data_IF_073524735430
#
_entry.id   IF_073524735430
#
_cell.length_a   1.000
_cell.length_b   1.000
_cell.length_c   1.000
_cell.angle_alpha   90.00
_cell.angle_beta   90.00
_cell.angle_gamma   90.00
#
_symmetry.space_group_name_H-M   'P 1'
#
loop_
_entity.id
_entity.type
_entity.pdbx_description
1 polymer ?
#
# COMPACT_ATOMS: atom_id res chain seq x y z
N UNK A 1 26.02 -9.19 2.82
CA UNK A 1 24.54 -7.97 2.23
C UNK A 1 25.44 -8.95 0.46
N UNK A 2 24.45 -9.48 -0.26
CA UNK A 2 24.46 -9.67 -1.16
C UNK A 2 24.46 -8.14 -2.34
N UNK A 3 26.12 -8.58 -3.06
CA UNK A 3 26.51 -7.82 -4.40
C UNK A 3 25.66 -7.18 -5.22
N UNK A 4 24.36 -7.84 -5.32
CA UNK A 4 23.48 -7.24 -6.28
C UNK A 4 22.05 -6.54 -5.41
N UNK A 5 22.40 -6.07 -4.08
CA UNK A 5 21.33 -5.28 -3.43
C UNK A 5 22.36 -3.51 -3.51
N UNK A 6 23.17 -3.55 -3.83
CA UNK A 6 24.28 -2.22 -3.68
C UNK A 6 23.89 -1.07 -4.89
N UNK A 7 23.50 -1.80 -6.00
CA UNK A 7 22.97 -1.02 -7.23
C UNK A 7 20.95 -0.47 -6.92
N UNK A 8 20.69 -0.60 -5.58
CA UNK A 8 19.70 -0.02 -5.56
C UNK A 8 19.61 0.65 -4.25
N UNK A 9 18.42 2.07 -3.91
CA UNK A 9 18.42 2.75 -3.15
C UNK A 9 17.11 2.18 -2.13
N UNK A 10 17.38 2.30 -1.02
CA UNK A 10 16.53 1.30 0.05
C UNK A 10 15.90 2.73 0.66
N UNK A 11 14.54 2.06 1.79
CA UNK A 11 13.70 3.48 2.75
C UNK A 11 14.92 4.02 3.56
N UNK A 12 16.18 3.71 3.77
CA UNK A 12 17.21 3.77 4.96
C UNK A 12 17.98 4.63 4.10
N UNK A 13 17.99 5.00 2.69
CA UNK A 13 19.25 5.83 1.83
C UNK A 13 18.42 7.28 1.78
N UNK A 14 16.54 7.65 2.60
CA UNK A 14 15.94 8.68 2.12
C UNK A 14 15.49 9.34 3.60
N UNK A 15 15.66 10.72 3.48
CA UNK A 15 14.51 11.36 4.42
C UNK A 15 13.03 11.74 4.45
N UNK A 16 12.12 9.96 4.96
CA UNK A 16 10.95 10.65 4.57
C UNK A 16 10.30 11.57 5.52
N UNK A 17 10.83 11.87 6.45
CA UNK A 17 9.55 12.77 7.32
C UNK A 17 8.73 14.18 6.84
N UNK A 18 7.82 14.30 7.04
CA UNK A 18 6.50 15.03 6.28
C UNK A 18 6.46 15.00 5.20
N UNK A 19 7.00 13.95 4.24
CA UNK A 19 6.98 13.99 2.76
C UNK A 19 5.87 12.69 2.70
N UNK A 20 5.31 12.85 1.20
CA UNK A 20 4.12 12.14 0.85
C UNK A 20 5.11 11.29 0.16
N UNK A 21 4.83 10.02 0.49
CA UNK A 21 5.51 8.65 -0.36
C UNK A 21 4.72 7.87 -0.81
N UNK A 22 4.57 7.99 -2.27
CA UNK A 22 3.55 6.75 -2.84
C UNK A 22 4.36 5.11 -3.02
N UNK A 23 3.90 4.68 -1.97
CA UNK A 23 4.43 3.25 -2.05
C UNK A 23 3.31 2.17 -3.00
N UNK A 24 3.97 1.90 -3.75
CA UNK A 24 3.71 0.67 -4.57
C UNK A 24 3.16 -0.69 -3.96
N UNK A 25 2.45 -1.09 -3.14
CA UNK A 25 2.15 -2.22 -2.52
C UNK A 25 2.02 -3.62 -3.69
N UNK A 26 2.45 -4.44 -3.28
CA UNK A 26 2.36 -6.24 -4.05
C UNK A 26 1.42 -6.83 -3.03
N UNK A 27 -0.07 -6.35 -3.19
CA UNK A 27 -0.80 -7.02 -1.92
C UNK A 27 -1.84 -7.93 -3.19
N UNK A 28 -1.54 -8.55 -3.54
CA UNK A 28 -2.31 -9.48 -4.85
C UNK A 28 -2.29 -10.41 -4.57
N UNK A 29 -3.65 -11.03 -4.26
CA UNK A 29 -4.35 -12.04 -3.24
C UNK A 29 -5.24 -13.15 -3.91
N UNK A 30 -5.08 -14.43 -3.43
CA UNK A 30 -6.06 -15.49 -4.14
C UNK A 30 -7.17 -15.31 -3.18
N UNK A 31 -8.21 -15.10 -4.12
CA UNK A 31 -9.88 -14.76 -4.35
C UNK A 31 -10.35 -16.40 -4.39
N UNK A 32 -11.11 -16.41 -3.25
CA UNK A 32 -12.01 -17.96 -3.06
C UNK A 32 -13.16 -17.13 -2.76
N UNK A 33 -14.13 -17.47 -3.87
CA UNK A 33 -15.74 -17.67 -3.68
C UNK A 33 -15.96 -15.82 -3.55
N UNK A 34 -15.43 -14.75 -4.07
CA UNK A 34 -15.32 -13.68 -4.43
C UNK A 34 -14.71 -12.72 -3.38
N UNK A 35 -13.98 -13.37 -2.34
CA UNK A 35 -13.95 -13.41 -0.85
C UNK A 35 -11.95 -13.35 -1.27
N UNK A 36 -11.25 -12.15 -0.96
CA UNK A 36 -9.92 -12.01 -0.77
C UNK A 36 -9.61 -12.55 0.43
N UNK A 37 -8.35 -13.72 0.13
CA UNK A 37 -7.76 -14.01 1.59
C UNK A 37 -6.67 -13.49 2.18
N UNK A 38 -6.50 -13.66 3.36
CA UNK A 38 -5.10 -12.95 4.02
C UNK A 38 -4.24 -13.80 3.79
N UNK A 39 -3.07 -13.14 3.25
CA UNK A 39 -1.55 -13.81 2.64
C UNK A 39 -0.44 -12.94 3.45
N UNK A 40 0.53 -13.98 2.99
CA UNK A 40 1.99 -13.45 3.53
C UNK A 40 2.20 -11.96 2.66
N UNK A 41 1.80 -11.77 1.59
CA UNK A 41 1.76 -10.55 0.84
C UNK A 41 1.72 -9.01 1.61
N UNK A 42 0.27 -9.29 2.16
CA UNK A 42 -0.57 -8.37 3.00
C UNK A 42 -0.15 -7.93 4.17
N UNK A 43 0.40 -8.67 5.18
CA UNK A 43 0.75 -9.17 6.06
C UNK A 43 2.95 -8.49 6.05
N UNK A 44 3.60 -8.50 5.20
CA UNK A 44 5.05 -7.85 4.46
C UNK A 44 5.07 -6.55 4.50
N UNK A 45 3.94 -6.71 3.48
CA UNK A 45 3.68 -4.64 2.40
C UNK A 45 3.09 -4.14 4.35
N UNK A 46 2.41 -4.92 4.64
CA UNK A 46 2.25 -3.84 6.45
C UNK A 46 3.34 -3.95 6.77
N UNK A 47 4.02 -4.40 7.24
CA UNK A 47 5.23 -3.98 8.14
C UNK A 47 6.02 -2.83 7.72
N UNK A 48 6.34 -2.85 6.36
CA UNK A 48 6.77 -1.44 5.36
C UNK A 48 5.93 0.06 6.04
N UNK A 49 4.50 -0.28 5.14
CA UNK A 49 3.86 0.26 5.32
C UNK A 49 4.20 1.50 7.00
N UNK A 50 3.70 0.30 7.61
CA UNK A 50 4.03 1.11 9.42
C UNK A 50 5.74 1.58 9.30
N UNK A 51 6.34 0.78 8.75
CA UNK A 51 8.02 1.61 8.96
C UNK A 51 7.56 2.90 8.41
N UNK A 52 7.38 3.43 7.52
CA UNK A 52 7.13 4.63 6.53
C UNK A 52 6.42 5.76 7.06
N UNK A 53 5.10 5.01 7.86
CA UNK A 53 4.58 5.67 9.12
C UNK A 53 5.01 5.97 10.08
N UNK A 54 5.54 4.99 10.31
CA UNK A 54 6.54 5.11 12.37
C UNK A 54 7.94 6.67 11.83
N UNK A 55 8.13 6.38 10.62
CA UNK A 55 9.31 7.42 10.27
C UNK A 55 8.70 8.85 9.53
N UNK A 56 7.59 9.03 10.19
CA UNK A 56 6.80 10.45 9.68
C UNK A 56 6.22 10.55 8.26
N UNK A 57 6.62 9.90 7.44
CA UNK A 57 6.48 9.94 6.51
C UNK A 57 4.77 9.63 5.96
N UNK A 58 3.89 10.79 5.12
CA UNK A 58 2.43 10.40 4.55
C UNK A 58 2.52 9.56 3.56
N UNK A 59 2.10 8.37 4.04
CA UNK A 59 2.10 7.34 2.89
C UNK A 59 0.81 6.77 2.18
N UNK A 60 0.84 7.15 1.39
CA UNK A 60 -0.16 6.80 -0.20
C UNK A 60 -0.11 5.57 -1.06
N UNK A 61 -1.06 4.89 -0.69
CA UNK A 61 -0.66 3.04 -1.07
C UNK A 61 -1.53 3.26 -2.34
N UNK A 62 -0.54 2.50 -3.45
CA UNK A 62 -1.27 1.96 -4.91
C UNK A 62 -1.12 0.97 -5.03
N UNK A 63 -2.25 -0.02 -5.28
CA UNK A 63 -1.94 -1.45 -5.51
C UNK A 63 -2.29 -1.83 -7.20
N UNK A 64 -2.81 -3.03 -6.99
CA UNK A 64 -4.17 -3.67 -7.56
C UNK A 64 -4.29 -5.32 -7.56
N UNK A 65 -5.71 -5.80 -7.69
CA UNK A 65 -5.80 -7.37 -7.31
C UNK A 65 -6.18 -7.74 -8.83
N UNK A 66 -5.23 -8.43 -9.25
CA UNK A 66 -5.21 -9.40 -10.35
C UNK A 66 -5.23 -8.56 -11.57
N UNK A 67 -5.95 -8.07 -13.20
CA UNK A 67 -6.08 -7.91 -14.03
C UNK A 67 -7.25 -7.75 -15.29
N UNK A 68 -7.54 -6.69 -15.31
CA UNK A 68 -8.94 -6.99 -16.41
C UNK A 68 -9.32 -8.50 -17.43
N UNK A 69 -10.12 -8.64 -17.35
CA UNK A 69 -10.76 -9.99 -18.17
C UNK A 69 -10.25 -11.25 -17.43
N UNK A 70 -9.69 -11.11 -16.16
CA UNK A 70 -9.76 -11.97 -15.02
C UNK A 70 -11.05 -12.34 -13.57
N UNK A 71 -11.44 -13.46 -13.74
CA UNK A 71 -12.27 -13.56 -12.67
C UNK A 71 -12.37 -12.85 -11.01
N UNK A 72 -10.58 -13.15 -10.87
CA UNK A 72 -10.82 -12.55 -9.31
C UNK A 72 -9.92 -11.09 -9.57
N UNK A 73 -10.49 -10.55 -10.89
CA UNK A 73 -10.49 -9.28 -11.03
C UNK A 73 -11.71 -8.24 -10.11
N UNK A 74 -11.12 -7.58 -8.98
CA UNK A 74 -11.82 -7.15 -8.05
C UNK A 74 -11.51 -5.54 -7.73
N UNK A 75 -11.94 -5.03 -7.01
CA UNK A 75 -12.01 -3.56 -5.94
C UNK A 75 -10.28 -4.24 -4.71
N UNK A 76 -9.90 -2.69 -4.52
CA UNK A 76 -8.88 -3.39 -2.96
C UNK A 76 -9.98 -2.72 -1.77
N UNK A 77 -10.88 -2.62 -1.81
CA UNK A 77 -11.98 -2.66 -0.75
C UNK A 77 -11.56 -4.08 0.44
N UNK A 78 -11.61 -5.40 -0.20
CA UNK A 78 -11.91 -5.65 0.90
C UNK A 78 -10.00 -6.09 1.41
N UNK A 79 -8.94 -6.16 0.36
CA UNK A 79 -7.73 -5.37 0.85
C UNK A 79 -7.25 -4.52 1.99
N UNK A 80 -7.93 -3.52 1.62
CA UNK A 80 -8.14 -2.18 2.93
C UNK A 80 -8.66 -2.69 4.05
N UNK A 81 -10.10 -3.42 4.30
CA UNK A 81 -10.49 -3.91 5.22
C UNK A 81 -9.28 -4.53 5.76
N UNK A 82 -8.72 -5.48 4.93
CA UNK A 82 -7.84 -6.92 5.57
C UNK A 82 -6.12 -6.01 6.80
N UNK A 83 -5.76 -4.84 5.73
CA UNK A 83 -4.99 -3.90 6.22
C UNK A 83 -5.72 -3.03 6.90
N UNK A 84 -6.53 -3.02 7.55
CA UNK A 84 -6.69 -1.69 8.78
C UNK A 84 -6.95 -2.76 9.58
N UNK A 85 -7.19 -3.90 9.90
CA UNK A 85 -6.52 -4.82 11.22
C UNK A 85 -5.30 -4.77 11.86
N UNK A 86 -4.20 -4.30 10.61
CA UNK A 86 -2.97 -4.16 10.80
C UNK A 86 -2.18 -2.93 11.19
N UNK A 87 -2.83 -1.84 10.50
CA UNK A 87 -2.83 -0.29 10.17
C UNK A 87 -4.20 0.39 10.29
N UNK A 88 -3.26 1.64 10.43
CA UNK A 88 -5.09 2.81 10.73
C UNK A 88 -4.84 3.10 9.01
N UNK A 89 -5.85 2.78 8.60
CA UNK A 89 -5.75 3.79 6.74
C UNK A 89 -7.15 4.05 6.37
N UNK A 90 -6.97 4.54 5.55
CA UNK A 90 -8.41 4.95 4.73
C UNK A 90 -8.11 4.59 3.25
N UNK A 91 -9.41 4.01 2.95
CA UNK A 91 -9.37 3.24 1.45
C UNK A 91 -10.19 4.48 0.93
N UNK A 92 -9.71 4.88 -0.58
CA UNK A 92 -10.01 5.99 -1.22
C UNK A 92 -10.56 5.35 -2.86
N UNK A 93 -12.23 5.12 -3.00
CA UNK A 93 -12.30 4.40 -4.64
C UNK A 93 -12.09 5.45 -5.62
N UNK A 94 -10.72 6.21 -5.82
CA UNK A 94 -10.80 7.16 -6.94
C UNK A 94 -9.00 7.21 -6.81
N UNK A 95 -8.29 6.70 -7.82
CA UNK A 95 -6.89 6.64 -8.38
C UNK A 95 -6.15 8.00 -8.57
N UNK A 96 -6.96 8.65 -9.53
CA UNK A 96 -6.04 9.97 -9.88
C UNK A 96 -7.09 11.16 -10.00
N UNK A 97 -8.16 11.02 -9.57
CA UNK A 97 -9.55 12.25 -9.44
C UNK A 97 -9.28 13.06 -8.32
N UNK A 98 -10.25 14.15 -8.23
CA UNK A 98 -10.31 15.03 -6.90
C UNK A 98 -10.12 14.29 -6.07
N UNK A 99 -11.06 13.50 -5.49
CA UNK A 99 -10.94 12.68 -4.16
C UNK A 99 -9.98 12.40 -3.61
N UNK A 100 -8.67 11.04 -4.80
CA UNK A 100 -7.63 11.16 -4.64
C UNK A 100 -6.86 11.98 -3.87
N UNK A 101 -6.54 13.53 -5.00
CA UNK A 101 -6.21 14.29 -4.51
C UNK A 101 -6.05 15.44 -3.30
N UNK A 102 -7.43 15.03 -2.88
CA UNK A 102 -7.56 16.25 -1.64
C UNK A 102 -7.63 15.18 -0.45
N UNK A 103 -7.63 14.11 -1.01
CA UNK A 103 -7.19 12.81 0.65
C UNK A 103 -5.90 12.98 0.73
N UNK A 104 -4.94 12.90 -0.14
CA UNK A 104 -3.74 13.21 -0.20
C UNK A 104 -2.95 14.32 0.03
N UNK A 105 -3.83 15.69 -0.21
CA UNK A 105 -3.40 17.29 0.46
C UNK A 105 -3.61 17.29 1.95
N UNK A 106 -4.56 16.34 2.27
CA UNK A 106 -5.16 16.64 3.99
C UNK A 106 -4.94 15.50 4.47
N UNK A 107 -3.85 14.97 4.38
CA UNK A 107 -2.70 13.45 5.07
C UNK A 107 -1.71 14.48 6.13
N UNK A 108 -2.23 13.90 7.16
CA UNK A 108 -0.77 14.32 8.40
C UNK A 108 0.10 13.65 8.52
N UNK A 109 1.42 13.72 9.14
CA UNK A 109 2.07 12.79 9.36
C UNK A 109 2.19 11.80 10.06
N UNK A 110 2.74 10.43 9.14
CA UNK A 110 2.50 9.32 10.10
C UNK A 110 1.29 8.44 9.31
#
# INVERSE_FOLDING_TARGET
MNEQLSDFLTIDDFDVEGKIVLFRADINSVVIDGKVQMKERILENAKTIRELSEKKARVVILAHQSRVGRDDFTSLEQHAQLLRNLLDLKFIDDIIGPAAREAIKNLSDG
#
